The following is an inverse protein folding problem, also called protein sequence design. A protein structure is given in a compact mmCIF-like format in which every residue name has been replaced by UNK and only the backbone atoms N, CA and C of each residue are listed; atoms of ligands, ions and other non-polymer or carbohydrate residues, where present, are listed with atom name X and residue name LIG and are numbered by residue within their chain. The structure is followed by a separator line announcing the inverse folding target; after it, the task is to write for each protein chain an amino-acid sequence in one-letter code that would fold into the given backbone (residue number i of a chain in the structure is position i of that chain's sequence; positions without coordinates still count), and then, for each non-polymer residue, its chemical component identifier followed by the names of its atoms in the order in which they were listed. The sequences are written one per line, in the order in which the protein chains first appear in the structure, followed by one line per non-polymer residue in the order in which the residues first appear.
data_IF_384451017802
#
_entry.id   IF_384451017802
#
_cell.length_a   1.000
_cell.length_b   1.000
_cell.length_c   1.000
_cell.angle_alpha   90.00
_cell.angle_beta   90.00
_cell.angle_gamma   90.00
#
_symmetry.space_group_name_H-M   'P 1'
#
loop_
_entity.id
_entity.type
_entity.pdbx_description
1 polymer ?
#
# COMPACT_ATOMS: atom_id res chain seq x y z
N UNK A 1 -3.43 16.67 -2.40
CA UNK A 1 -4.68 16.74 -1.90
C UNK A 1 -5.06 17.79 -1.20
N UNK A 2 -6.59 17.72 -0.76
CA UNK A 2 -6.87 18.94 -0.33
C UNK A 2 -7.83 19.04 0.91
N UNK A 3 -7.08 18.82 2.04
CA UNK A 3 -8.27 18.79 3.04
C UNK A 3 -9.30 20.16 3.22
N UNK A 4 -10.31 19.76 3.82
CA UNK A 4 -11.31 20.66 4.42
C UNK A 4 -11.29 20.35 5.49
N UNK A 5 -10.50 21.47 7.10
CA UNK A 5 -10.22 21.62 7.87
C UNK A 5 -11.85 21.63 9.21
N UNK A 6 -12.75 21.91 7.97
CA UNK A 6 -13.85 22.29 8.73
C UNK A 6 -15.05 21.25 8.93
N UNK A 7 -14.45 19.91 8.06
CA UNK A 7 -15.41 18.45 7.56
C UNK A 7 -14.94 18.22 8.77
N UNK A 8 -15.76 16.78 9.46
CA UNK A 8 -15.07 15.52 10.23
C UNK A 8 -13.97 15.05 9.23
N UNK A 9 -13.13 14.13 9.34
CA UNK A 9 -12.30 13.51 8.76
C UNK A 9 -12.82 12.01 8.97
N UNK A 10 -13.32 11.23 8.12
CA UNK A 10 -13.69 9.63 8.09
C UNK A 10 -12.39 9.04 8.53
N UNK A 11 -12.94 8.07 9.54
CA UNK A 11 -11.88 7.29 9.59
C UNK A 11 -12.38 6.21 9.44
N UNK A 12 -11.51 4.83 9.49
CA UNK A 12 -11.38 3.38 8.80
C UNK A 12 -10.71 2.90 9.90
N UNK A 13 -11.37 1.20 10.30
CA UNK A 13 -10.64 0.56 11.16
C UNK A 13 -9.41 0.20 10.44
N UNK A 14 -9.39 -0.16 8.99
CA UNK A 14 -8.17 -0.60 8.19
C UNK A 14 -8.12 0.10 7.33
N UNK A 15 -6.76 0.54 6.28
CA UNK A 15 -6.50 1.09 4.92
C UNK A 15 -5.44 0.33 4.34
N UNK A 16 -5.54 0.46 3.49
CA UNK A 16 -4.38 -0.21 2.30
C UNK A 16 -3.85 0.72 1.86
N UNK A 17 -2.92 0.78 0.87
CA UNK A 17 -1.92 1.34 0.35
C UNK A 17 -1.29 0.68 -0.20
N UNK A 18 -1.33 1.03 -1.76
CA UNK A 18 -0.56 -0.45 -2.65
C UNK A 18 0.59 0.57 -3.67
N UNK A 19 1.72 0.23 -4.24
CA UNK A 19 2.68 0.86 -4.72
C UNK A 19 4.39 0.13 -4.41
N UNK A 20 4.89 0.76 -5.87
CA UNK A 20 5.86 0.24 -5.86
C UNK A 20 7.09 0.72 -4.79
N UNK A 21 7.18 1.71 -4.47
CA UNK A 21 8.65 2.84 -3.68
C UNK A 21 9.58 2.45 -4.63
N UNK A 22 9.78 3.31 -5.88
CA UNK A 22 10.91 2.94 -6.48
C UNK A 22 11.74 3.60 -6.85
N UNK A 23 12.84 4.49 -5.90
CA UNK A 23 12.92 4.44 -4.73
C UNK A 23 11.67 4.62 -4.00
N UNK A 24 11.40 4.92 -2.34
CA UNK A 24 10.76 5.74 -1.54
C UNK A 24 11.31 7.02 -2.10
N UNK A 25 10.16 7.94 -1.62
CA UNK A 25 10.94 9.40 -1.39
C UNK A 25 9.94 10.59 -0.63
N UNK A 26 9.96 11.58 -0.09
CA UNK A 26 9.51 12.32 0.67
C UNK A 26 7.63 12.14 0.73
N UNK A 27 7.67 12.67 -0.62
CA UNK A 27 6.02 12.08 -0.92
C UNK A 27 5.14 11.32 -0.33
N UNK A 28 5.96 10.31 -0.60
CA UNK A 28 5.07 9.18 -0.43
C UNK A 28 4.71 9.23 1.02
N UNK A 29 6.27 9.44 2.39
CA UNK A 29 6.11 9.41 3.39
C UNK A 29 5.09 10.31 3.58
N UNK A 30 5.08 11.37 3.03
CA UNK A 30 3.34 12.43 3.75
C UNK A 30 2.62 11.72 3.15
N UNK A 31 2.61 10.89 1.93
CA UNK A 31 1.03 10.15 1.77
C UNK A 31 0.95 9.26 2.76
N UNK A 32 1.50 8.30 3.09
CA UNK A 32 1.36 7.19 4.31
C UNK A 32 0.97 7.83 5.27
N UNK A 33 2.07 8.67 6.00
CA UNK A 33 1.30 9.34 7.36
C UNK A 33 0.07 10.23 7.44
N UNK A 34 -0.47 10.88 6.48
CA UNK A 34 -1.90 11.54 6.15
C UNK A 34 -2.55 9.84 6.02
N UNK A 35 -2.70 8.96 5.10
CA UNK A 35 -3.30 7.82 5.77
C UNK A 35 -3.73 7.23 6.80
N UNK A 36 -2.23 6.95 7.67
CA UNK A 36 -2.01 6.55 8.88
C UNK A 36 -3.20 7.14 9.54
N UNK A 37 -3.46 8.19 9.92
CA UNK A 37 -4.24 8.86 10.58
C UNK A 37 -5.34 9.13 10.46
N UNK A 38 -6.10 8.49 9.13
CA UNK A 38 -7.06 8.25 9.21
C UNK A 38 -7.83 6.60 8.98
N UNK A 39 -7.07 5.90 9.69
CA UNK A 39 -7.09 4.52 10.03
C UNK A 39 -6.62 4.41 11.64
N UNK A 40 -7.32 2.76 12.25
CA UNK A 40 -6.48 2.44 13.08
C UNK A 40 -5.46 1.78 13.19
N UNK A 41 -5.57 0.85 11.66
CA UNK A 41 -4.09 0.05 11.50
C UNK A 41 -4.50 0.28 9.50
N UNK A 42 -3.15 0.94 9.34
CA UNK A 42 -2.35 0.53 7.66
C UNK A 42 -1.56 -0.23 7.34
N UNK A 43 -1.84 -0.85 6.26
CA UNK A 43 -1.17 -1.60 5.98
C UNK A 43 -0.69 -1.07 4.38
N UNK A 44 0.55 -0.84 4.46
CA UNK A 44 1.50 -0.70 2.84
C UNK A 44 1.73 -1.74 2.14
N UNK A 45 1.66 -2.49 0.79
CA UNK A 45 1.90 -3.14 0.47
C UNK A 45 2.80 -2.73 -0.64
N UNK A 46 4.25 -3.13 -0.59
CA UNK A 46 5.12 -2.76 -1.47
C UNK A 46 5.35 -4.28 -2.66
N UNK A 47 5.08 -3.36 -3.84
CA UNK A 47 4.67 -4.70 -5.28
C UNK A 47 6.60 -5.07 -5.85
N UNK A 48 6.99 -6.20 -5.87
CA UNK A 48 7.86 -6.22 -5.81
C UNK A 48 8.39 -7.21 -7.33
N UNK A 49 9.27 -6.89 -7.55
CA UNK A 49 9.67 -8.46 -9.03
C UNK A 49 10.81 -8.75 -9.03
N UNK A 50 11.16 -9.88 -9.14
CA UNK A 50 12.69 -10.90 -9.50
C UNK A 50 13.39 -9.37 -10.27
N UNK A 51 14.73 -9.14 -10.33
CA UNK A 51 15.74 -8.62 -11.10
C UNK A 51 15.42 -7.19 -11.36
N UNK A 52 14.62 -6.59 -10.02
CA UNK A 52 14.06 -4.98 -10.18
C UNK A 52 16.03 -4.51 -9.59
N UNK A 53 16.42 -3.24 -10.19
CA UNK A 53 17.16 -2.12 -10.23
C UNK A 53 17.68 -1.94 -8.36
N UNK A 54 16.56 -1.87 -7.97
CA UNK A 54 16.42 -1.39 -6.13
C UNK A 54 15.66 -2.56 -5.58
N UNK A 55 16.22 -3.56 -5.04
CA UNK A 55 15.68 -5.11 -4.50
C UNK A 55 14.67 -4.42 -3.82
N UNK A 56 13.37 -5.19 -3.88
CA UNK A 56 11.99 -5.30 -3.32
C UNK A 56 12.38 -4.57 -1.69
N UNK A 57 12.59 -6.32 -1.09
CA UNK A 57 13.02 -6.04 0.10
C UNK A 57 13.54 -4.98 0.90
N UNK A 58 14.47 -4.39 0.19
CA UNK A 58 15.27 -3.71 0.63
C UNK A 58 14.54 -2.01 0.62
N UNK A 59 13.49 -1.79 -0.24
CA UNK A 59 12.21 -0.92 -0.50
C UNK A 59 11.43 -1.51 0.59
N UNK A 60 10.73 -2.42 1.22
CA UNK A 60 9.91 -2.77 1.87
C UNK A 60 10.96 -2.07 3.52
N UNK A 61 12.18 -2.53 3.19
CA UNK A 61 12.99 -3.02 4.80
C UNK A 61 12.91 -1.22 5.06
N UNK A 62 13.16 0.15 4.19
CA UNK A 62 13.49 1.07 4.22
C UNK A 62 12.01 1.79 4.68
N UNK A 63 10.70 1.53 4.13
CA UNK A 63 9.34 1.78 4.59
C UNK A 63 9.20 1.52 5.46
N UNK A 64 9.90 0.46 6.42
CA UNK A 64 9.00 -0.08 7.67
C UNK A 64 9.78 0.53 8.81
N UNK A 65 11.23 0.83 8.64
CA UNK A 65 11.87 1.86 9.17
C UNK A 65 11.67 2.94 9.47
N UNK A 66 10.89 3.94 8.19
CA UNK A 66 10.79 5.30 7.95
C UNK A 66 9.47 5.30 8.88
N UNK A 67 8.18 4.39 8.71
CA UNK A 67 6.71 4.10 9.38
C UNK A 67 6.45 3.11 10.18
N UNK A 68 7.20 3.47 11.71
CA UNK A 68 7.36 1.74 12.19
C UNK A 68 5.77 2.06 12.76
N UNK A 69 4.85 2.68 12.54
CA UNK A 69 3.15 2.70 12.81
C UNK A 69 2.28 2.16 12.02
N UNK A 70 2.81 1.85 10.44
CA UNK A 70 2.14 1.06 9.70
C UNK A 70 2.78 -0.43 9.56
N UNK A 71 1.71 -1.50 8.87
CA UNK A 71 2.60 -2.40 8.67
C UNK A 71 2.47 -2.59 7.55
N UNK A 72 4.00 -2.55 7.03
CA UNK A 72 4.92 -3.26 5.61
C UNK A 72 4.57 -4.61 5.26
N UNK A 73 4.38 -5.10 4.26
CA UNK A 73 4.24 -6.01 3.65
C UNK A 73 4.60 -5.97 2.18
N UNK A 74 5.96 -6.60 1.81
CA UNK A 74 6.62 -7.16 0.13
C UNK A 74 5.53 -8.26 -0.40
N UNK A 75 5.16 -7.89 -1.03
CA UNK A 75 4.22 -8.60 -2.43
C UNK A 75 5.30 -8.63 -3.62
N UNK A 76 5.45 -9.92 -3.72
CA UNK A 76 6.63 -10.50 -4.72
C UNK A 76 5.45 -11.16 -5.70
N UNK A 77 5.75 -10.54 -6.89
CA UNK A 77 4.92 -11.51 -8.16
C UNK A 77 5.84 -11.18 -9.29
N UNK A 78 5.19 -12.07 -10.51
CA UNK A 78 5.43 -11.94 -11.43
C UNK A 78 4.32 -11.82 -12.58
N UNK A 79 3.71 -10.92 -11.94
CA UNK A 79 1.57 -10.69 -12.98
C UNK A 79 2.18 -9.55 -13.44
N UNK A 80 1.63 -9.67 -15.07
CA UNK A 80 1.82 -8.48 -15.72
C UNK A 80 0.77 -7.02 -15.05
N UNK A 81 0.73 -5.75 -15.69
CA UNK A 81 -0.49 -5.12 -15.68
C UNK A 81 -1.39 -4.75 -16.49
N UNK A 82 -2.06 -5.78 -17.31
CA UNK A 82 -2.58 -5.35 -18.46
C UNK A 82 -4.10 -5.23 -17.76
N UNK A 83 -4.44 -4.14 -17.60
CA UNK A 83 -5.92 -3.54 -17.20
C UNK A 83 -7.46 -3.99 -17.80
N UNK A 84 -7.48 -4.66 -18.98
CA UNK A 84 -8.01 -5.21 -19.44
C UNK A 84 -8.50 -6.73 -19.91
N UNK A 85 -7.48 -7.26 -19.17
CA UNK A 85 -7.41 -8.86 -18.54
C UNK A 85 -8.39 -9.13 -17.11
N UNK A 86 -9.49 -9.50 -17.29
CA UNK A 86 -10.19 -9.71 -16.37
C UNK A 86 -9.65 -11.59 -15.89
N UNK A 87 -9.18 -12.01 -16.23
CA UNK A 87 -8.36 -13.41 -15.46
C UNK A 87 -7.26 -12.63 -14.58
N UNK A 88 -6.49 -11.60 -15.15
CA UNK A 88 -5.26 -10.96 -14.68
C UNK A 88 -5.75 -10.60 -13.13
N UNK A 89 -6.56 -9.38 -13.54
CA UNK A 89 -7.27 -9.33 -12.57
C UNK A 89 -7.68 -10.00 -11.07
N UNK A 90 -8.25 -11.16 -11.55
CA UNK A 90 -8.45 -11.99 -10.35
C UNK A 90 -7.10 -12.59 -9.83
N UNK A 91 -6.12 -12.87 -10.73
CA UNK A 91 -5.15 -12.89 -10.01
C UNK A 91 -4.07 -11.65 -8.78
N UNK A 92 -4.70 -10.59 -9.05
CA UNK A 92 -3.80 -9.35 -8.64
C UNK A 92 -4.76 -9.82 -7.26
N UNK A 93 -5.77 -9.85 -7.40
CA UNK A 93 -7.07 -10.08 -5.97
C UNK A 93 -6.89 -11.47 -5.12
N UNK A 94 -6.91 -12.00 -5.77
CA UNK A 94 -6.28 -13.20 -4.86
C UNK A 94 -4.77 -13.34 -4.39
N UNK A 95 -3.88 -12.57 -4.81
CA UNK A 95 -2.51 -12.40 -4.42
C UNK A 95 -2.60 -11.12 -3.20
N UNK A 96 -3.11 -10.30 -3.58
CA UNK A 96 -3.59 -9.38 -2.27
C UNK A 96 -4.37 -9.69 -0.95
N UNK A 97 -5.35 -10.63 -1.29
CA UNK A 97 -5.89 -11.44 -0.64
C UNK A 97 -4.85 -12.18 0.48
N UNK A 98 -4.18 -12.75 0.17
CA UNK A 98 -3.41 -14.02 0.49
C UNK A 98 -2.41 -13.22 1.55
N UNK A 99 -2.33 -12.03 1.26
CA UNK A 99 -1.24 -10.88 2.08
C UNK A 99 -1.85 -9.91 2.97
N UNK A 100 -2.98 -9.83 2.85
CA UNK A 100 -3.32 -9.22 3.42
C UNK A 100 -3.55 -9.58 5.10
N UNK A 101 -3.05 -8.77 6.57
CA UNK A 101 -2.39 -9.72 7.37
C UNK A 101 -3.94 -9.80 8.58
N UNK A 102 -5.20 -8.72 8.29
CA UNK A 102 -6.34 -8.69 8.62
C UNK A 102 -7.34 -9.75 8.97
N UNK A 103 -8.51 -10.07 9.78
CA UNK A 103 -9.48 -11.13 9.43
C UNK A 103 -10.82 -10.44 8.52
N UNK A 104 -10.70 -8.84 8.38
CA UNK A 104 -11.33 -8.29 7.92
C UNK A 104 -10.82 -6.96 7.12
N UNK A 105 -11.51 -6.40 6.17
CA UNK A 105 -11.06 -5.05 5.75
C UNK A 105 -10.70 -5.70 4.35
N UNK A 106 -9.82 -4.64 3.27
CA UNK A 106 -9.56 -3.29 3.66
C UNK A 106 -10.93 -2.55 3.83
N UNK A 107 -10.96 -1.41 4.65
CA UNK A 107 -12.09 -1.08 5.05
C UNK A 107 -11.89 0.85 3.68
N UNK A 108 -10.58 0.97 3.95
CA UNK A 108 -10.31 2.19 2.54
C UNK A 108 -9.11 1.32 1.94
N UNK A 109 -8.88 2.13 0.80
CA UNK A 109 -7.67 2.04 -0.09
C UNK A 109 -7.62 3.58 -0.12
N UNK A 110 -5.98 3.81 -0.31
CA UNK A 110 -5.83 5.25 -0.45
C UNK A 110 -4.78 5.02 -1.63
N UNK A 111 -5.18 6.36 -2.54
CA UNK A 111 -4.83 6.35 -3.98
C UNK A 111 -3.99 7.98 -3.81
N UNK A 112 -2.86 8.02 -4.72
CA UNK A 112 -1.78 9.24 -4.79
C UNK A 112 -2.78 9.81 -5.77
N UNK A 113 -3.48 9.06 -6.78
CA UNK A 113 -3.44 9.41 -8.19
C UNK A 113 -4.63 10.12 -8.32
#
# INVERSE_FOLDING_TARGET
MTYRTDQPREHFSTGLIVGRFHPPHLGHSWFINAAAEQCDALVVFVNTRAGELVPGSLRAGWLAELHANVTVVEVAHELDTNWNDNELWAKWIALFRSKWPHNTGPHAVFSSD
#
